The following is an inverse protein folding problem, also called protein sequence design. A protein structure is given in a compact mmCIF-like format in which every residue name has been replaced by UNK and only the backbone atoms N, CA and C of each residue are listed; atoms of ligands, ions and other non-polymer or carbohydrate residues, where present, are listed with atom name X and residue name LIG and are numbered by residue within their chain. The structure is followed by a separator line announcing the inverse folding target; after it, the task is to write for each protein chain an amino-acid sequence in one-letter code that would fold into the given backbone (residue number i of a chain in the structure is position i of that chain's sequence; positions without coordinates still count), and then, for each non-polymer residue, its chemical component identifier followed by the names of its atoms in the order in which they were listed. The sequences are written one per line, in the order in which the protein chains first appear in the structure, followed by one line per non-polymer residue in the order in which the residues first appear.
data_IF_379349700169
#
_entry.id   IF_379349700169
#
_cell.length_a   1.000
_cell.length_b   1.000
_cell.length_c   1.000
_cell.angle_alpha   90.00
_cell.angle_beta   90.00
_cell.angle_gamma   90.00
#
_symmetry.space_group_name_H-M   'P 1'
#
loop_
_entity.id
_entity.type
_entity.pdbx_description
1 polymer ?
#
# COMPACT_ATOMS: atom_id res chain seq x y z
N UNK A 1 -2.69 23.76 29.55
CA UNK A 1 -2.45 23.13 28.15
C UNK A 1 -2.79 22.05 28.51
N UNK A 2 -2.77 20.99 28.77
CA UNK A 2 -3.13 19.15 29.35
C UNK A 2 -4.83 19.01 28.35
N UNK A 3 -5.93 19.91 29.23
CA UNK A 3 -7.22 19.73 28.75
C UNK A 3 -7.29 20.36 27.22
N UNK A 4 -6.63 21.18 26.66
CA UNK A 4 -6.81 21.24 25.70
C UNK A 4 -6.15 20.74 24.40
N UNK A 5 -4.62 19.75 24.80
CA UNK A 5 -4.68 18.75 23.88
C UNK A 5 -4.96 17.73 23.57
N UNK A 6 -5.65 17.18 25.08
CA UNK A 6 -6.67 15.79 24.70
C UNK A 6 -7.88 16.23 24.26
N UNK A 7 -8.75 17.22 24.51
CA UNK A 7 -9.62 17.88 23.29
C UNK A 7 -9.25 18.68 22.20
N UNK A 8 -8.06 18.38 21.90
CA UNK A 8 -7.96 19.43 20.36
C UNK A 8 -8.59 18.48 19.56
N UNK A 9 -9.38 18.81 17.98
CA UNK A 9 -9.33 17.93 17.14
C UNK A 9 -7.57 18.58 16.31
N UNK A 10 -7.11 18.96 16.26
CA UNK A 10 -5.81 19.13 15.48
C UNK A 10 -4.53 18.23 16.07
N UNK A 11 -4.97 16.87 16.56
CA UNK A 11 -4.14 15.99 16.75
C UNK A 11 -2.70 16.28 16.17
N UNK A 12 -2.65 15.99 15.02
CA UNK A 12 -1.57 16.39 14.08
C UNK A 12 -0.66 17.34 14.31
N UNK A 13 -1.41 18.75 15.00
CA UNK A 13 -0.33 20.10 14.69
C UNK A 13 -0.32 20.02 16.52
N UNK A 14 -1.23 19.38 17.39
CA UNK A 14 -1.02 20.03 18.87
C UNK A 14 -0.25 19.01 19.67
N UNK A 15 0.07 17.99 18.99
CA UNK A 15 0.32 16.64 20.12
C UNK A 15 1.53 16.05 19.06
N UNK A 16 1.41 15.57 17.93
CA UNK A 16 2.34 14.84 17.48
C UNK A 16 3.63 15.62 17.26
N UNK A 17 4.03 17.13 16.98
CA UNK A 17 5.35 17.49 17.11
C UNK A 17 5.60 17.69 18.42
N UNK A 18 5.22 17.97 19.09
CA UNK A 18 5.51 17.44 20.60
C UNK A 18 6.14 16.45 21.15
N UNK A 19 5.54 14.81 20.55
CA UNK A 19 6.28 14.12 21.07
C UNK A 19 7.51 13.84 19.85
N UNK A 20 7.19 14.47 18.85
CA UNK A 20 8.23 14.23 17.90
C UNK A 20 9.63 14.72 18.64
N UNK A 21 9.61 16.17 19.53
CA UNK A 21 10.38 17.14 19.99
C UNK A 21 10.78 16.10 21.41
N UNK A 22 10.05 15.32 21.82
CA UNK A 22 10.79 14.48 22.97
C UNK A 22 11.41 13.55 22.21
N UNK A 23 11.24 12.29 21.07
CA UNK A 23 11.91 11.55 20.73
C UNK A 23 13.45 12.44 20.33
N UNK A 24 13.40 13.02 19.55
CA UNK A 24 14.30 13.95 18.75
C UNK A 24 15.58 14.43 20.38
N UNK A 25 15.11 14.34 21.42
CA UNK A 25 15.33 15.28 22.63
C UNK A 25 16.24 13.93 23.40
N UNK A 26 15.84 12.53 22.66
CA UNK A 26 16.30 11.24 23.66
C UNK A 26 15.70 10.97 24.76
N UNK A 27 14.42 11.73 24.85
CA UNK A 27 13.34 11.66 26.13
C UNK A 27 12.40 10.96 25.47
N UNK A 28 12.13 10.10 26.57
CA UNK A 28 11.19 8.60 26.10
C UNK A 28 9.64 9.35 26.61
N UNK A 29 9.11 9.22 25.53
CA UNK A 29 7.45 9.55 26.24
C UNK A 29 6.72 8.84 26.89
N UNK A 30 5.65 9.50 28.17
CA UNK A 30 5.17 7.89 28.72
C UNK A 30 3.84 7.94 27.92
N UNK A 31 4.47 6.20 27.84
CA UNK A 31 3.64 5.78 26.86
C UNK A 31 3.26 4.06 27.36
N UNK A 32 2.30 3.21 26.85
CA UNK A 32 2.48 1.94 27.07
C UNK A 32 2.62 1.08 25.85
N UNK A 33 3.26 0.07 26.29
CA UNK A 33 3.57 -0.87 25.21
C UNK A 33 2.25 -2.09 24.79
N UNK A 34 2.11 -1.66 23.70
CA UNK A 34 1.52 -2.47 22.76
C UNK A 34 2.19 -3.72 21.88
N UNK A 35 1.76 -4.87 22.19
CA UNK A 35 2.38 -5.79 21.38
C UNK A 35 2.36 -5.77 20.06
N UNK A 36 3.14 -6.01 18.36
CA UNK A 36 2.65 -5.90 17.57
C UNK A 36 1.77 -6.76 16.81
N UNK A 37 1.54 -7.89 17.54
CA UNK A 37 0.87 -8.85 17.06
C UNK A 37 -0.92 -8.55 17.17
N UNK A 38 -0.36 -7.65 18.09
CA UNK A 38 -2.27 -6.55 18.59
C UNK A 38 -2.80 -5.84 17.56
N UNK A 39 -2.07 -5.51 16.46
CA UNK A 39 -2.68 -4.47 15.21
C UNK A 39 -2.55 -5.57 14.20
N UNK A 40 -3.43 -5.25 13.84
CA UNK A 40 -4.21 -6.04 12.73
C UNK A 40 -3.67 -5.74 11.83
N UNK A 41 -3.02 -6.76 10.39
CA UNK A 41 -2.59 -6.78 9.10
C UNK A 41 -3.40 -5.60 8.45
N UNK A 42 -2.75 -4.94 7.23
CA UNK A 42 -3.82 -4.67 6.07
C UNK A 42 -4.35 -5.60 5.58
N UNK A 43 -5.95 -4.92 5.08
CA UNK A 43 -6.81 -5.86 4.75
C UNK A 43 -6.05 -6.23 2.69
N UNK A 44 -5.86 -7.19 2.14
CA UNK A 44 -5.76 -7.50 0.68
C UNK A 44 -6.67 -6.60 -0.01
N UNK A 45 -5.88 -5.86 -0.09
CA UNK A 45 -6.78 -4.82 -1.55
C UNK A 45 -5.66 -3.75 -2.03
N UNK A 46 -6.32 -3.06 -2.97
CA UNK A 46 -5.79 -1.89 -3.78
C UNK A 46 -6.00 -0.54 -2.54
N UNK A 47 -4.34 -0.41 -1.98
CA UNK A 47 -4.55 0.89 -0.87
C UNK A 47 -4.20 1.96 -1.50
N UNK A 48 -4.15 2.34 -2.82
CA UNK A 48 -3.56 3.76 -3.56
C UNK A 48 -3.86 3.41 -4.99
N UNK A 49 -4.23 3.98 -5.15
CA UNK A 49 -4.20 4.76 -6.76
C UNK A 49 -2.72 5.85 -6.90
N UNK A 50 -2.07 5.62 -7.51
CA UNK A 50 -1.34 6.88 -8.39
C UNK A 50 -1.77 7.51 -9.09
N UNK A 51 -1.07 8.93 -9.08
CA UNK A 51 -1.38 9.54 -10.15
C UNK A 51 -1.38 9.12 -12.04
N UNK A 52 -1.18 8.19 -12.35
CA UNK A 52 -0.97 7.72 -13.44
C UNK A 52 -2.24 6.62 -13.33
N UNK A 53 -2.78 6.19 -12.50
CA UNK A 53 -4.27 5.04 -12.48
C UNK A 53 -3.96 3.66 -12.35
N UNK A 54 -2.17 3.60 -11.28
CA UNK A 54 -1.66 2.59 -11.40
C UNK A 54 -2.22 1.72 -10.11
N UNK A 55 -2.74 0.54 -9.69
CA UNK A 55 -2.97 0.33 -8.44
C UNK A 55 -2.26 -0.10 -7.76
N UNK A 56 -1.83 0.20 -6.83
CA UNK A 56 -0.67 -0.34 -5.66
C UNK A 56 -1.58 -1.19 -4.63
N UNK A 57 -1.12 -2.23 -4.32
CA UNK A 57 -1.72 -3.24 -3.46
C UNK A 57 -0.74 -3.37 -1.94
N UNK A 58 -1.73 -3.94 -0.93
CA UNK A 58 -1.12 -3.88 0.22
C UNK A 58 -0.40 -5.52 0.32
N UNK A 59 -0.36 -5.88 -0.85
CA UNK A 59 0.40 -7.61 -1.09
C UNK A 59 1.74 -7.01 -1.29
N UNK A 60 2.91 -8.22 -0.54
CA UNK A 60 4.13 -8.13 -0.69
C UNK A 60 4.39 -8.98 -2.07
N UNK A 61 5.42 -9.78 -2.88
CA UNK A 61 5.76 -10.43 -3.78
C UNK A 61 5.18 -11.68 -3.33
N UNK A 62 5.91 -12.21 -2.25
CA UNK A 62 5.52 -13.49 -1.48
C UNK A 62 4.77 -13.91 -0.48
N UNK A 63 3.66 -12.75 -0.90
CA UNK A 63 2.14 -12.85 -0.73
C UNK A 63 1.04 -12.77 -2.23
N UNK A 64 1.64 -12.77 -3.11
CA UNK A 64 1.15 -12.82 -4.47
C UNK A 64 0.70 -14.27 -4.92
N UNK A 65 -0.25 -14.31 -4.97
CA UNK A 65 -0.82 -16.03 -5.47
C UNK A 65 -0.61 -15.87 -6.91
N UNK A 66 0.64 -16.33 -7.54
CA UNK A 66 0.73 -16.75 -8.76
C UNK A 66 0.76 -18.19 -9.25
N UNK A 67 -0.41 -18.00 -10.04
CA UNK A 67 -0.71 -19.50 -10.55
C UNK A 67 -0.21 -19.81 -12.17
N UNK A 68 -0.29 -20.95 -12.83
CA UNK A 68 0.38 -21.20 -13.53
C UNK A 68 0.85 -20.41 -15.06
N UNK A 69 1.76 -20.83 -15.75
CA UNK A 69 2.14 -19.53 -16.45
C UNK A 69 2.60 -18.14 -16.10
N UNK A 70 3.18 -17.92 -14.44
CA UNK A 70 3.33 -16.45 -14.14
C UNK A 70 2.13 -15.65 -14.37
N UNK A 71 1.18 -16.09 -13.63
CA UNK A 71 0.19 -15.21 -13.97
C UNK A 71 -0.67 -15.08 -12.17
N UNK A 72 -1.09 -14.13 -12.41
CA UNK A 72 -2.19 -14.03 -11.42
C UNK A 72 -3.74 -13.60 -11.63
N UNK A 73 -4.61 -14.84 -10.67
CA UNK A 73 -5.68 -14.59 -10.90
C UNK A 73 -6.47 -12.93 -10.36
N UNK A 74 -7.43 -12.53 -10.57
CA UNK A 74 -7.99 -11.59 -10.40
C UNK A 74 -10.04 -11.70 -10.40
N UNK A 75 -10.34 -10.84 -10.11
CA UNK A 75 -12.00 -10.44 -10.38
C UNK A 75 -11.93 -10.37 -11.56
N UNK A 76 -11.00 -9.86 -12.57
CA UNK A 76 -10.99 -9.46 -14.10
C UNK A 76 -10.62 -10.52 -14.75
N UNK A 77 -9.98 -11.05 -13.94
CA UNK A 77 -9.16 -12.40 -15.14
C UNK A 77 -7.78 -12.76 -15.29
N UNK A 78 -7.26 -13.65 -15.99
CA UNK A 78 -5.74 -13.92 -15.56
C UNK A 78 -4.49 -12.99 -16.16
N UNK A 79 -3.53 -12.24 -15.61
CA UNK A 79 -2.84 -11.14 -16.37
C UNK A 79 -1.38 -11.78 -15.56
N UNK A 80 -0.69 -11.60 -16.74
CA UNK A 80 0.53 -11.89 -16.36
C UNK A 80 1.44 -10.99 -15.13
N UNK A 81 2.44 -11.78 -14.70
CA UNK A 81 3.31 -11.03 -13.47
C UNK A 81 4.67 -10.68 -14.28
N UNK A 82 5.13 -9.61 -14.16
CA UNK A 82 6.54 -9.11 -14.69
C UNK A 82 7.20 -8.56 -13.68
N UNK A 83 9.07 -8.47 -13.75
CA UNK A 83 9.48 -8.25 -12.56
C UNK A 83 9.56 -6.54 -12.38
N UNK A 84 9.64 -5.82 -13.63
CA UNK A 84 9.78 -4.46 -14.23
C UNK A 84 8.61 -4.05 -15.17
N UNK A 85 8.42 -2.65 -14.80
CA UNK A 85 7.26 -1.99 -15.65
C UNK A 85 7.40 -1.73 -17.22
N UNK A 86 8.79 -1.96 -17.09
CA UNK A 86 9.37 -1.55 -18.80
C UNK A 86 9.16 -3.03 -19.52
N UNK A 87 9.52 -4.04 -18.93
CA UNK A 87 8.92 -5.56 -19.35
C UNK A 87 7.45 -5.69 -19.97
N UNK A 88 6.43 -5.03 -19.58
CA UNK A 88 5.22 -4.85 -19.77
C UNK A 88 5.11 -4.36 -21.01
N UNK A 89 4.10 -5.50 -22.00
CA UNK A 89 3.92 -4.76 -23.80
C UNK A 89 2.72 -3.53 -23.47
N UNK A 90 3.22 -2.63 -24.40
CA UNK A 90 2.16 -1.58 -24.14
C UNK A 90 0.62 -1.61 -25.10
N UNK A 91 -0.30 -0.97 -23.89
CA UNK A 91 -1.54 -1.22 -23.69
C UNK A 91 -2.16 -2.46 -23.57
N UNK A 92 -1.12 -3.02 -22.49
CA UNK A 92 -1.72 -4.84 -22.06
C UNK A 92 -1.26 -4.04 -20.28
N UNK A 93 -2.25 -5.23 -19.40
CA UNK A 93 -2.63 -5.00 -18.41
C UNK A 93 -1.91 -5.99 -17.28
N UNK A 94 -0.99 -6.45 -16.90
CA UNK A 94 0.01 -6.94 -15.76
C UNK A 94 0.47 -6.31 -14.91
N UNK A 95 0.96 -7.10 -13.31
CA UNK A 95 0.79 -6.90 -11.94
C UNK A 95 2.43 -6.95 -12.39
N UNK A 96 2.54 -6.17 -11.73
CA UNK A 96 4.56 -5.94 -11.75
C UNK A 96 5.06 -5.77 -10.06
N UNK A 97 6.12 -5.79 -9.86
CA UNK A 97 6.57 -5.97 -8.84
C UNK A 97 7.16 -4.25 -8.53
N UNK A 98 6.55 -3.42 -7.26
CA UNK A 98 6.25 -2.44 -7.57
C UNK A 98 7.79 -1.43 -6.62
N UNK A 99 7.93 -0.44 -7.03
CA UNK A 99 8.71 0.89 -6.50
C UNK A 99 8.92 0.88 -5.33
N UNK A 100 8.01 0.66 -4.41
CA UNK A 100 7.66 1.04 -3.01
C UNK A 100 7.74 -0.22 -2.26
N UNK A 101 8.16 0.28 -0.96
CA UNK A 101 8.06 -1.36 0.36
C UNK A 101 9.53 -0.62 1.07
N UNK A 102 9.81 -1.65 2.31
CA UNK A 102 10.88 -1.51 3.13
C UNK A 102 12.21 -2.41 2.72
N UNK A 103 13.24 -2.58 2.76
CA UNK A 103 14.31 -3.44 2.33
C UNK A 103 13.85 -4.14 1.20
N UNK A 104 14.22 -5.52 1.39
CA UNK A 104 13.88 -6.31 -0.18
C UNK A 104 12.09 -6.25 -0.40
N UNK A 105 11.52 -6.05 0.15
CA UNK A 105 9.97 -6.71 0.12
C UNK A 105 8.98 -5.09 -1.00
N UNK A 106 8.82 -5.62 -1.69
CA UNK A 106 8.26 -4.60 -3.14
C UNK A 106 6.93 -4.62 -2.96
N UNK A 107 5.76 -4.12 -2.92
CA UNK A 107 4.24 -3.96 -3.06
C UNK A 107 3.92 -4.51 -4.41
N UNK A 108 3.23 -5.07 -4.67
CA UNK A 108 2.52 -5.18 -5.62
C UNK A 108 1.82 -4.27 -6.52
N UNK A 109 1.74 -3.90 -7.90
CA UNK A 109 1.01 -3.15 -8.26
C UNK A 109 0.48 -3.75 -9.39
N UNK A 110 -1.01 -3.55 -9.95
CA UNK A 110 -2.04 -3.73 -11.14
C UNK A 110 -1.51 -2.59 -11.95
N UNK A 111 -1.54 -2.57 -13.39
CA UNK A 111 -1.41 -1.42 -14.20
C UNK A 111 -0.98 -1.93 -15.58
N UNK A 112 -1.59 -0.81 -16.52
CA UNK A 112 -1.96 -1.52 -18.24
C UNK A 112 -0.72 -0.11 -18.64
N UNK A 113 0.41 -0.53 -19.20
CA UNK A 113 0.87 0.42 -19.84
C UNK A 113 0.94 0.92 -20.61
N UNK A 114 1.18 2.38 -19.94
CA UNK A 114 0.57 3.53 -21.16
C UNK A 114 -0.89 4.05 -20.47
N UNK A 115 -1.73 3.44 -19.20
CA UNK A 115 -2.92 3.99 -19.48
C UNK A 115 -3.21 3.97 -17.99
N UNK A 116 -4.44 4.36 -17.44
CA UNK A 116 -5.57 4.42 -16.28
C UNK A 116 -5.98 3.23 -16.20
N UNK A 117 -5.14 2.30 -15.26
CA UNK A 117 -5.83 0.84 -15.13
C UNK A 117 -6.93 0.76 -14.05
N UNK A 118 -7.03 2.01 -13.38
CA UNK A 118 -8.36 2.51 -12.48
C UNK A 118 -9.58 2.25 -12.84
N UNK A 119 -9.16 3.53 -14.16
CA UNK A 119 -10.41 3.92 -14.85
C UNK A 119 -10.93 2.58 -15.87
N UNK A 120 -10.10 1.73 -16.40
CA UNK A 120 -10.35 0.72 -16.89
C UNK A 120 -11.13 -0.91 -16.61
N UNK A 121 -10.58 -0.85 -14.95
CA UNK A 121 -11.31 -2.30 -14.40
C UNK A 121 -12.05 -1.23 -13.45
N UNK A 122 -12.60 -0.27 -13.39
CA UNK A 122 -13.18 0.59 -12.18
C UNK A 122 -13.30 0.11 -11.31
N UNK A 123 -12.10 0.40 -10.93
CA UNK A 123 -11.17 0.32 -9.23
C UNK A 123 -10.93 1.22 -8.61
N UNK A 124 -11.19 1.11 -7.21
CA UNK A 124 -11.32 1.80 -6.54
C UNK A 124 -10.62 2.05 -4.89
N UNK A 125 -9.61 2.71 -4.79
CA UNK A 125 -9.17 2.64 -2.95
C UNK A 125 -9.56 1.64 -2.54
N UNK A 126 -9.27 0.60 -1.18
CA UNK A 126 -9.79 -0.47 -0.63
C UNK A 126 -10.73 -1.62 -1.49
N UNK A 127 -10.64 -1.66 -2.45
CA UNK A 127 -11.24 -2.72 -3.37
C UNK A 127 -10.06 -3.99 -3.15
N UNK A 128 -10.58 -5.02 -2.62
CA UNK A 128 -10.05 -6.45 -3.18
C UNK A 128 -10.10 -6.73 -4.64
N UNK A 129 -9.28 -6.89 -5.26
CA UNK A 129 -9.06 -6.97 -6.80
C UNK A 129 -8.67 -8.67 -7.07
N UNK A 130 -8.05 -9.30 -6.23
CA UNK A 130 -7.43 -10.72 -5.90
C UNK A 130 -9.04 -11.25 -5.90
N UNK A 131 -9.04 -13.09 -6.30
CA UNK A 131 -9.81 -13.81 -6.09
C UNK A 131 -9.81 -15.25 -5.65
#
# INVERSE_FOLDING_TARGET
QEKYITGSQFRSYDFVPRVAQLILSNIQPISKLIPIDNIPDAPECVWWIDNFGNCKTTLLFDELKIVENNKVKTKFGLFPYFEHLNDVPRNSSAFVRGSSGIGGQRFIEFLTQGQNTAEIFNIKTGDNIFA
#
